data_IF_994236668794
#
_entry.id   IF_994236668794
#
_cell.length_a   1.000
_cell.length_b   1.000
_cell.length_c   1.000
_cell.angle_alpha   90.00
_cell.angle_beta   90.00
_cell.angle_gamma   90.00
#
_symmetry.space_group_name_H-M   'P 1'
#
loop_
_entity.id
_entity.type
_entity.pdbx_description
1 polymer ?
#
# COMPACT_ATOMS: atom_id res chain seq x y z
N UNK A 1 -7.31 3.55 7.10
CA UNK A 1 -7.92 4.73 7.14
C UNK A 1 -9.34 4.38 6.51
N UNK A 2 -10.16 4.62 7.42
CA UNK A 2 -11.67 3.92 7.09
C UNK A 2 -12.42 5.67 6.84
N UNK A 3 -13.38 5.86 5.58
CA UNK A 3 -14.21 6.95 5.26
C UNK A 3 -15.59 6.58 6.19
N UNK A 4 -16.04 7.49 5.61
CA UNK A 4 -17.37 7.89 6.12
C UNK A 4 -18.49 6.62 5.66
N UNK A 5 -19.30 6.55 6.72
CA UNK A 5 -20.87 5.53 6.49
C UNK A 5 -21.42 6.22 4.84
N UNK A 6 -21.53 5.59 3.93
CA UNK A 6 -22.53 5.85 2.80
C UNK A 6 -23.76 5.63 3.10
N UNK A 7 -24.38 6.59 2.61
CA UNK A 7 -25.87 6.66 2.32
C UNK A 7 -26.47 6.25 0.75
N UNK A 8 -25.51 6.01 -0.05
CA UNK A 8 -25.73 5.91 -1.45
C UNK A 8 -24.66 4.96 -1.71
N UNK A 9 -25.51 3.99 -2.99
CA UNK A 9 -24.29 2.94 -3.71
C UNK A 9 -23.01 3.88 -4.12
N UNK A 10 -21.93 3.44 -3.95
CA UNK A 10 -20.48 3.70 -4.90
C UNK A 10 -20.76 2.83 -5.09
N UNK A 11 -20.03 3.01 -6.82
CA UNK A 11 -20.11 2.56 -8.21
C UNK A 11 -18.46 2.53 -8.36
N UNK A 12 -17.30 2.26 -8.68
CA UNK A 12 -16.02 2.23 -8.54
C UNK A 12 -15.74 1.00 -9.75
N UNK A 13 -15.33 1.68 -11.07
CA UNK A 13 -14.51 0.64 -11.89
C UNK A 13 -13.56 1.42 -12.60
N UNK A 14 -12.49 0.47 -12.90
CA UNK A 14 -11.26 0.61 -13.56
C UNK A 14 -9.85 0.59 -12.69
N UNK A 15 -9.25 0.96 -12.98
CA UNK A 15 -7.83 0.92 -12.46
C UNK A 15 -7.61 1.56 -11.13
N UNK A 16 -7.20 0.70 -9.99
CA UNK A 16 -6.73 1.79 -8.71
C UNK A 16 -5.53 2.07 -9.00
N UNK A 17 -5.17 3.44 -8.89
CA UNK A 17 -3.94 3.84 -8.49
C UNK A 17 -3.54 4.75 -7.49
N UNK A 18 -2.05 4.33 -6.70
CA UNK A 18 -1.73 4.88 -5.67
C UNK A 18 -0.99 5.64 -5.97
N UNK A 19 -1.06 6.50 -4.99
CA UNK A 19 0.80 7.85 -5.01
C UNK A 19 0.31 7.62 -3.59
N UNK A 20 2.17 7.35 -3.04
CA UNK A 20 2.47 6.81 -1.36
C UNK A 20 3.98 7.83 -1.52
N UNK A 21 3.40 9.04 -0.61
CA UNK A 21 4.89 9.61 -0.14
C UNK A 21 5.00 8.72 1.19
N UNK A 22 6.29 8.35 1.40
CA UNK A 22 6.79 7.21 2.34
C UNK A 22 7.78 7.96 3.20
N UNK A 23 8.34 8.00 4.85
CA UNK A 23 9.74 7.60 5.04
C UNK A 23 9.42 6.98 5.57
N UNK A 24 11.21 6.11 5.82
CA UNK A 24 11.52 5.23 6.82
C UNK A 24 12.81 5.37 7.81
N UNK A 25 12.24 5.18 9.09
CA UNK A 25 13.25 5.55 9.57
C UNK A 25 14.14 4.13 10.44
N UNK A 26 14.73 4.05 11.42
CA UNK A 26 15.08 3.26 12.20
C UNK A 26 14.37 3.58 13.99
N UNK A 27 14.26 2.35 14.44
CA UNK A 27 13.35 2.72 16.17
C UNK A 27 14.57 3.96 16.87
N UNK A 28 15.73 3.63 16.61
CA UNK A 28 16.54 4.07 17.48
C UNK A 28 16.94 5.34 16.91
N UNK A 29 16.79 6.24 15.74
CA UNK A 29 17.04 7.14 14.82
C UNK A 29 17.74 7.47 14.22
N UNK A 30 19.24 6.05 14.59
CA UNK A 30 20.25 5.65 13.63
C UNK A 30 19.98 5.94 11.88
N UNK A 31 21.33 6.33 11.20
CA UNK A 31 21.11 6.62 9.95
C UNK A 31 21.50 5.66 9.18
N UNK A 32 20.75 5.02 8.45
CA UNK A 32 21.03 4.14 7.01
C UNK A 32 21.10 4.56 6.15
N UNK A 33 21.84 3.51 5.13
CA UNK A 33 22.22 4.18 3.81
C UNK A 33 21.31 2.95 2.62
N UNK A 34 21.09 1.68 3.55
CA UNK A 34 20.55 0.69 2.80
C UNK A 34 19.30 -0.02 3.77
N UNK A 35 17.92 0.84 3.50
CA UNK A 35 16.56 0.47 3.79
C UNK A 35 16.19 -0.20 2.72
N UNK A 36 14.89 -0.84 2.91
CA UNK A 36 14.14 -1.84 2.02
C UNK A 36 12.96 -1.58 2.76
N UNK A 37 11.64 -2.01 1.84
CA UNK A 37 10.16 -1.97 2.48
C UNK A 37 9.24 -2.47 1.44
N UNK A 38 8.38 -3.31 1.73
CA UNK A 38 7.64 -3.68 0.52
C UNK A 38 6.18 -2.91 1.16
N UNK A 39 5.61 -2.23 0.28
CA UNK A 39 4.01 -1.16 0.86
C UNK A 39 3.20 -2.32 0.26
N UNK A 40 1.83 -2.74 0.98
CA UNK A 40 1.25 -3.24 0.66
C UNK A 40 -0.43 -2.50 0.73
N UNK A 41 -0.76 -1.87 -0.70
CA UNK A 41 -1.98 -1.19 -0.13
C UNK A 41 -3.19 -1.73 -0.39
N UNK A 42 -4.42 -1.97 0.12
CA UNK A 42 -5.16 -2.77 0.21
C UNK A 42 -6.68 -1.74 0.18
N UNK A 43 -7.68 -1.74 -0.80
CA UNK A 43 -9.03 -1.64 -0.76
C UNK A 43 -10.12 -2.03 -0.01
N UNK A 44 -10.74 -1.87 0.90
CA UNK A 44 -11.67 -2.75 1.33
C UNK A 44 -13.17 -2.28 1.67
N UNK A 45 -14.04 -3.12 1.31
CA UNK A 45 -15.14 -2.62 1.63
C UNK A 45 -15.45 -3.35 3.15
N UNK A 46 -15.85 -2.69 3.96
CA UNK A 46 -16.29 -2.78 5.42
C UNK A 46 -17.47 -2.65 5.11
N UNK A 47 -18.63 -4.01 5.82
CA UNK A 47 -19.97 -4.50 5.57
C UNK A 47 -20.58 -3.74 7.18
N UNK A 48 -21.98 -3.46 7.18
CA UNK A 48 -22.58 -2.85 8.39
C UNK A 48 -22.22 -3.78 9.78
N UNK A 49 -21.70 -5.32 9.48
CA UNK A 49 -21.82 -6.00 10.77
C UNK A 49 -20.45 -6.16 11.01
N UNK A 50 -19.31 -5.17 10.08
CA UNK A 50 -18.14 -5.02 11.02
C UNK A 50 -17.22 -5.99 9.56
N UNK A 51 -18.15 -6.82 8.69
CA UNK A 51 -16.71 -7.65 7.60
C UNK A 51 -16.17 -6.70 6.70
N UNK A 52 -14.83 -7.29 6.94
CA UNK A 52 -13.72 -6.21 5.83
C UNK A 52 -13.90 -7.66 4.62
N UNK A 53 -13.83 -7.14 3.26
CA UNK A 53 -13.98 -7.35 2.15
C UNK A 53 -13.26 -7.09 1.67
N UNK A 54 -12.15 -7.72 1.17
CA UNK A 54 -10.76 -7.24 0.10
C UNK A 54 -11.47 -7.21 -1.05
N UNK A 55 -11.07 -5.98 -1.58
CA UNK A 55 -11.84 -5.15 -3.29
C UNK A 55 -11.18 -5.31 -3.62
N UNK A 56 -9.58 -4.81 -3.15
CA UNK A 56 -8.20 -5.08 -4.45
C UNK A 56 -6.97 -5.11 -3.44
N UNK A 57 -6.21 -4.95 -3.27
CA UNK A 57 -4.62 -5.17 -3.07
C UNK A 57 -3.80 -5.54 -4.05
N UNK A 58 -2.88 -4.70 -3.46
CA UNK A 58 -1.17 -4.98 -4.29
C UNK A 58 -0.19 -4.71 -3.36
N UNK A 59 1.28 -4.90 -4.07
CA UNK A 59 2.40 -4.75 -3.36
C UNK A 59 3.26 -3.97 -4.15
N UNK A 60 3.90 -3.02 -3.44
CA UNK A 60 5.08 -1.92 -4.28
C UNK A 60 6.53 -2.46 -3.35
N UNK A 61 7.50 -2.80 -3.87
CA UNK A 61 8.57 -3.14 -3.12
C UNK A 61 9.18 -2.05 -3.36
N UNK A 62 9.61 -0.87 -2.54
CA UNK A 62 10.46 0.60 -2.43
C UNK A 62 11.30 0.29 -3.29
N UNK A 63 12.17 -0.92 -2.82
CA UNK A 63 13.35 -0.99 -4.33
C UNK A 63 12.55 -0.66 -5.94
N UNK A 64 12.12 -1.13 -5.95
CA UNK A 64 11.91 -0.68 -7.39
C UNK A 64 10.97 0.66 -7.64
N UNK A 65 10.73 1.33 -6.69
CA UNK A 65 10.32 2.93 -6.81
C UNK A 65 10.38 3.29 -8.26
N UNK A 66 11.26 3.77 -8.85
CA UNK A 66 12.07 4.26 -10.07
C UNK A 66 12.28 3.14 -11.35
N UNK A 67 11.18 1.89 -10.93
CA UNK A 67 11.20 1.12 -12.20
C UNK A 67 11.87 -0.07 -11.65
N UNK A 68 11.48 -1.39 -12.46
CA UNK A 68 11.84 -2.50 -12.55
C UNK A 68 13.18 -3.15 -12.36
N UNK A 69 13.85 -2.66 -13.62
CA UNK A 69 15.14 -2.71 -14.46
C UNK A 69 16.07 -2.77 -13.11
N UNK A 70 16.08 -1.88 -12.30
CA UNK A 70 17.17 -1.51 -11.31
C UNK A 70 17.13 -1.61 -9.73
N UNK A 71 16.95 -1.97 -9.10
CA UNK A 71 17.19 -2.10 -7.71
C UNK A 71 17.43 -1.26 -6.79
N UNK A 72 17.03 -0.09 -5.93
CA UNK A 72 17.44 1.17 -5.22
C UNK A 72 17.15 0.81 -3.62
N UNK A 73 18.09 1.29 -2.56
CA UNK A 73 18.06 1.07 -1.16
C UNK A 73 17.01 2.36 -1.32
N UNK A 74 16.88 2.56 0.04
CA UNK A 74 15.98 3.81 0.46
C UNK A 74 16.87 4.37 2.14
N UNK A 75 17.16 5.54 1.52
CA UNK A 75 17.71 5.90 3.24
C UNK A 75 17.09 6.56 3.92
N UNK A 76 17.19 6.29 5.53
CA UNK A 76 16.62 6.66 6.43
C UNK A 76 16.48 8.33 6.12
N UNK A 77 15.07 8.62 6.89
CA UNK A 77 14.76 10.23 6.95
C UNK A 77 14.37 10.99 5.61
N UNK A 78 14.72 10.07 4.55
CA UNK A 78 14.40 10.49 3.14
C UNK A 78 13.12 10.12 2.64
N UNK A 79 12.16 11.28 2.16
CA UNK A 79 10.80 11.03 2.10
C UNK A 79 11.12 10.46 0.24
N UNK A 80 10.68 9.50 0.52
CA UNK A 80 10.32 8.68 -1.16
C UNK A 80 8.88 8.73 -1.79
N UNK A 81 8.69 9.03 -2.87
CA UNK A 81 7.24 8.68 -3.19
C UNK A 81 7.27 7.57 -4.56
N UNK A 82 6.13 7.36 -4.44
CA UNK A 82 6.27 6.09 -5.54
C UNK A 82 5.16 5.99 -5.67
N UNK A 83 4.58 5.56 -7.36
CA UNK A 83 3.11 5.13 -8.15
C UNK A 83 3.29 4.13 -8.67
N UNK A 84 2.23 3.59 -8.35
CA UNK A 84 1.74 2.37 -9.03
C UNK A 84 0.22 1.98 -9.03
N UNK A 85 -0.06 0.81 -10.05
CA UNK A 85 -1.41 0.77 -10.28
C UNK A 85 -1.49 -0.52 -10.32
N UNK A 86 -2.91 -0.65 -9.31
CA UNK A 86 -2.65 -1.68 -9.23
C UNK A 86 -4.03 -2.49 -10.31
N UNK A 87 -4.37 -3.52 -10.32
CA UNK A 87 -5.81 -4.16 -11.18
C UNK A 87 -7.05 -3.86 -11.64
N UNK A 88 -7.46 -3.87 -12.39
CA UNK A 88 -8.72 -2.82 -12.51
C UNK A 88 -9.65 -3.73 -11.26
N UNK A 89 -10.64 -2.73 -10.77
CA UNK A 89 -12.02 -2.93 -9.94
C UNK A 89 -13.34 -3.07 -10.69
N UNK A 90 -14.01 -3.86 -10.41
CA UNK A 90 -15.99 -3.33 -10.85
C UNK A 90 -16.29 -3.30 -9.41
N UNK A 91 -16.60 -2.79 -8.33
CA UNK A 91 -17.39 -2.91 -7.29
C UNK A 91 -18.70 -1.74 -7.21
N UNK A 92 -19.21 -2.24 -6.37
CA UNK A 92 -20.37 -1.57 -5.54
C UNK A 92 -19.87 -1.75 -4.05
N UNK A 93 -19.76 -0.11 -3.38
CA UNK A 93 -20.12 -0.49 -2.12
C UNK A 93 -21.54 0.31 -1.75
N UNK A 94 -21.94 -0.53 -0.76
CA UNK A 94 -23.72 -0.06 -1.10
C UNK A 94 -23.67 0.60 -0.01
N UNK A 95 -25.41 1.14 0.52
CA UNK A 95 -25.37 2.11 1.35
C UNK A 95 -25.12 1.32 2.69
N UNK A 96 -24.68 2.16 4.07
CA UNK A 96 -24.16 1.48 5.20
C UNK A 96 -23.03 1.03 4.92
N UNK A 97 -21.83 0.78 4.08
CA UNK A 97 -21.00 0.02 3.93
C UNK A 97 -20.28 1.69 4.42
N UNK A 98 -18.79 1.11 4.37
CA UNK A 98 -17.91 2.67 4.37
C UNK A 98 -16.73 1.59 3.47
N UNK A 99 -15.51 2.46 2.91
CA UNK A 99 -14.19 2.65 1.80
C UNK A 99 -13.53 2.59 3.21
N UNK A 100 -12.37 1.20 3.40
CA UNK A 100 -11.08 1.35 4.21
C UNK A 100 -10.11 1.38 2.66
N UNK A 101 -9.01 1.89 3.35
CA UNK A 101 -7.63 1.74 3.03
C UNK A 101 -6.87 1.31 4.10
N UNK A 102 -6.35 -0.17 3.78
CA UNK A 102 -5.12 -0.40 4.50
C UNK A 102 -3.76 -0.59 4.16
N UNK A 103 -2.96 0.24 4.74
CA UNK A 103 -1.68 0.08 4.30
C UNK A 103 -0.68 -0.95 5.34
N UNK A 104 0.12 -1.46 4.71
CA UNK A 104 1.05 -2.24 5.61
C UNK A 104 1.78 -2.35 4.99
N UNK A 105 3.43 -3.46 5.63
CA UNK A 105 4.44 -3.41 5.39
C UNK A 105 5.03 -5.00 5.48
N UNK A 106 3.84 -5.70 5.37
CA UNK A 106 3.85 -7.20 4.69
C UNK A 106 2.29 -7.87 4.25
N UNK A 107 2.39 -9.21 3.21
CA UNK A 107 1.18 -9.79 3.28
C UNK A 107 1.83 -10.91 3.75
N UNK A 108 2.25 -11.45 3.97
CA UNK A 108 2.76 -12.96 4.29
C UNK A 108 1.42 -13.94 4.92
N UNK A 109 1.56 -14.57 4.53
CA UNK A 109 2.53 -15.54 3.38
C UNK A 109 2.32 -15.49 2.25
N UNK A 110 0.94 -15.15 1.95
CA UNK A 110 0.75 -14.10 0.29
C UNK A 110 1.96 -13.53 -0.51
N UNK A 111 2.66 -12.85 0.37
CA UNK A 111 4.22 -12.50 -0.26
C UNK A 111 5.31 -12.99 0.70
N UNK A 112 6.23 -12.61 0.25
CA UNK A 112 7.60 -13.48 1.61
C UNK A 112 7.55 -11.75 1.93
N UNK A 113 8.54 -12.03 3.12
CA UNK A 113 8.66 -11.02 4.07
C UNK A 113 9.83 -10.34 3.37
N UNK A 114 10.09 -8.83 3.83
CA UNK A 114 11.25 -8.01 3.37
C UNK A 114 11.78 -7.77 4.48
N UNK A 115 13.21 -8.04 4.53
CA UNK A 115 13.98 -7.99 5.60
C UNK A 115 14.23 -6.67 6.48
N UNK A 116 13.67 -5.57 5.32
CA UNK A 116 14.12 -4.37 5.56
C UNK A 116 15.13 -4.02 5.52
N UNK A 117 16.00 -4.67 5.48
CA UNK A 117 17.86 -4.15 4.50
C UNK A 117 17.77 -4.47 3.44
N UNK A 118 18.59 -3.69 2.78
CA UNK A 118 18.38 -3.69 0.90
C UNK A 118 19.44 -4.55 0.67
N UNK A 119 19.08 -6.24 0.61
CA UNK A 119 20.34 -7.15 0.44
C UNK A 119 20.03 -7.31 -1.26
N UNK A 120 21.14 -8.14 -2.06
CA UNK A 120 21.04 -8.41 -3.32
C UNK A 120 19.88 -8.88 -3.53
N UNK A 121 19.81 -9.95 -3.26
CA UNK A 121 18.71 -10.75 -3.16
C UNK A 121 17.54 -11.40 -1.98
N UNK A 122 16.55 -10.52 -1.87
CA UNK A 122 15.73 -10.77 -0.59
C UNK A 122 15.91 -12.45 -0.05
N UNK A 123 15.40 -13.50 -1.18
CA UNK A 123 15.53 -15.09 -1.18
C UNK A 123 16.74 -15.23 -0.43
N UNK A 124 17.30 -14.90 -0.18
CA UNK A 124 19.27 -15.36 0.17
C UNK A 124 19.05 -14.43 1.79
N UNK A 125 18.31 -13.99 1.97
CA UNK A 125 18.09 -12.99 3.36
C UNK A 125 18.48 -13.72 4.58
N UNK A 126 19.37 -13.98 5.47
CA UNK A 126 19.13 -14.35 6.67
C UNK A 126 19.01 -13.67 7.85
N UNK A 127 18.27 -14.44 8.85
CA UNK A 127 18.08 -14.10 10.14
C UNK A 127 18.95 -12.18 10.54
N UNK A 128 20.08 -12.33 10.67
CA UNK A 128 20.46 -10.77 10.51
C UNK A 128 20.21 -9.94 10.02
N UNK A 129 19.57 -10.14 8.45
CA UNK A 129 19.18 -9.50 7.45
C UNK A 129 17.70 -8.56 7.85
N UNK A 130 17.06 -9.22 8.78
CA UNK A 130 15.98 -8.78 8.88
C UNK A 130 16.11 -7.28 10.58
N UNK A 131 15.23 -6.93 9.96
CA UNK A 131 14.89 -5.44 11.04
C UNK A 131 13.93 -5.13 11.34
N UNK A 132 13.41 -4.13 12.53
CA UNK A 132 12.53 -3.39 12.65
C UNK A 132 12.50 -1.89 11.96
N UNK A 133 11.61 -1.49 11.29
CA UNK A 133 11.66 0.14 10.69
C UNK A 133 10.37 0.44 10.71
N UNK A 134 10.45 1.76 11.19
CA UNK A 134 9.56 2.74 11.83
C UNK A 134 8.77 3.39 9.77
N UNK A 135 7.70 2.92 9.35
CA UNK A 135 7.24 4.02 7.88
C UNK A 135 6.30 4.92 8.58
N UNK A 136 6.73 6.17 8.12
CA UNK A 136 5.80 6.95 8.01
C UNK A 136 4.83 7.26 6.94
N UNK A 137 3.60 7.25 6.62
CA UNK A 137 3.19 8.03 5.82
C UNK A 137 2.82 9.37 5.30
N UNK A 138 2.99 10.05 4.39
CA UNK A 138 2.43 11.61 4.50
C UNK A 138 0.89 11.87 4.02
N UNK A 139 0.36 12.94 4.66
CA UNK A 139 -0.96 12.96 4.25
C UNK A 139 -1.37 13.40 2.72
N UNK A 140 -0.46 13.49 1.61
CA UNK A 140 -0.27 13.45 0.34
C UNK A 140 0.02 12.27 -0.11
N UNK A 141 -0.49 11.39 0.65
CA UNK A 141 -0.68 9.69 -0.39
C UNK A 141 -2.16 9.76 -0.20
N UNK A 142 -2.23 9.06 -1.44
CA UNK A 142 -3.89 9.20 -1.90
C UNK A 142 -4.32 7.68 -3.11
N UNK A 143 -5.13 7.26 -3.06
CA UNK A 143 -5.64 6.25 -4.21
C UNK A 143 -6.56 7.22 -4.71
N UNK A 144 -6.40 6.70 -6.41
CA UNK A 144 -7.50 7.30 -7.29
C UNK A 144 -7.96 5.90 -7.86
N UNK A 145 -9.64 6.25 -7.90
CA UNK A 145 -10.69 5.23 -8.62
C UNK A 145 -11.18 6.40 -9.47
N UNK A 146 -11.67 5.57 -10.61
CA UNK A 146 -13.00 5.46 -11.80
C UNK A 146 -14.23 5.43 -11.14
N UNK A 147 -15.02 6.57 -10.72
CA UNK A 147 -16.45 6.35 -10.32
C UNK A 147 -17.01 6.85 -11.49
N UNK A 148 -18.17 5.67 -11.59
CA UNK A 148 -19.25 5.19 -12.48
C UNK A 148 -20.18 6.21 -11.61
N UNK A 149 -20.81 7.08 -12.82
CA UNK A 149 -22.30 7.93 -12.56
C UNK A 149 -22.96 6.71 -12.83
N UNK A 150 -24.49 6.39 -12.47
CA UNK A 150 -25.61 6.04 -12.87
C UNK A 150 -26.57 6.31 -13.90
N UNK A 151 -26.40 5.84 -15.12
CA UNK A 151 -27.39 6.50 -16.48
C UNK A 151 -28.60 7.01 -15.65
N UNK A 152 -28.98 8.43 -15.67
CA UNK A 152 -30.11 8.75 -15.55
C UNK A 152 -30.90 7.97 -16.78
N UNK A 153 -31.67 6.83 -16.71
CA UNK A 153 -32.80 6.78 -17.52
C UNK A 153 -33.89 7.96 -17.51
#
# INVERSE_FOLDING_TARGET
YSGNVLSDTLHLAGPVKAHMELRLDLPDGAYSKNMDADIVVKLIDVRPDGYQMLVRGDVMPLRYRDGFSKAKAVKAGKVVSVDFTMCDIDHYFLPGHSLMIQIQGSWFPLIAMNPQTFVRNPFTATAKDYRPINVSISSHSFLECGKVNACSQ
#
